data_IF_335427097969
#
_entry.id   IF_335427097969
#
_cell.length_a   1.000
_cell.length_b   1.000
_cell.length_c   1.000
_cell.angle_alpha   90.00
_cell.angle_beta   90.00
_cell.angle_gamma   90.00
#
_symmetry.space_group_name_H-M   'P 1'
#
loop_
_entity.id
_entity.type
_entity.pdbx_description
1 polymer ?
#
# COMPACT_ATOMS: atom_id res chain seq x y z
N UNK A 1 4.13 8.42 -3.28
CA UNK A 1 3.37 7.14 -2.37
C UNK A 1 2.48 6.56 -2.71
N UNK A 2 1.49 7.67 -2.76
CA UNK A 2 0.10 7.74 -3.40
C UNK A 2 -0.50 6.14 -4.39
N UNK A 3 0.13 6.83 -5.84
CA UNK A 3 0.37 5.92 -6.40
C UNK A 3 0.53 4.62 -7.22
N UNK A 4 1.65 4.69 -6.01
CA UNK A 4 2.51 3.26 -5.49
C UNK A 4 1.36 1.98 -4.70
N UNK A 5 0.72 2.93 -3.77
CA UNK A 5 -0.03 2.11 -2.96
C UNK A 5 -1.29 1.63 -3.95
N UNK A 6 -1.79 2.63 -4.67
CA UNK A 6 -2.76 2.49 -5.72
C UNK A 6 -2.51 1.11 -6.96
N UNK A 7 -1.40 1.40 -7.62
CA UNK A 7 -0.98 0.43 -7.93
C UNK A 7 -0.75 -1.14 -7.51
N UNK A 8 -0.39 -1.06 -6.06
CA UNK A 8 -0.26 -2.49 -5.58
C UNK A 8 -1.94 -2.90 -5.44
N UNK A 9 -2.66 -2.19 -4.91
CA UNK A 9 -4.23 -2.76 -4.99
C UNK A 9 -4.59 -2.71 -6.16
N UNK A 10 -4.24 -2.31 -7.64
CA UNK A 10 -4.76 -2.90 -8.93
C UNK A 10 -4.07 -4.07 -9.27
N UNK A 11 -2.51 -4.39 -8.79
CA UNK A 11 -1.91 -5.77 -9.22
C UNK A 11 -2.74 -6.50 -8.52
N UNK A 12 -3.46 -6.73 -7.46
CA UNK A 12 -4.03 -8.12 -6.75
C UNK A 12 -5.46 -7.98 -6.86
N UNK A 13 -5.69 -6.84 -8.11
CA UNK A 13 -7.11 -6.94 -8.28
C UNK A 13 -8.41 -6.83 -6.62
N UNK A 14 -7.83 -5.69 -5.94
CA UNK A 14 -8.50 -5.51 -4.77
C UNK A 14 -9.41 -4.51 -5.14
N UNK A 15 -10.67 -4.28 -4.54
CA UNK A 15 -11.29 -3.32 -4.15
C UNK A 15 -10.87 -2.89 -3.21
N UNK A 16 -11.16 -1.23 -2.82
CA UNK A 16 -10.41 -0.57 -1.89
C UNK A 16 -11.33 -0.68 -0.33
N UNK A 17 -12.12 -1.43 0.02
CA UNK A 17 -12.82 -2.28 0.82
C UNK A 17 -11.79 -3.43 1.29
N UNK A 18 -11.34 -4.06 0.51
CA UNK A 18 -10.70 -5.11 0.73
C UNK A 18 -9.24 -5.21 1.17
N UNK A 19 -8.68 -4.43 -0.10
CA UNK A 19 -7.11 -3.91 0.21
C UNK A 19 -7.09 -2.94 1.76
N UNK A 20 -7.84 -2.19 1.93
CA UNK A 20 -7.88 -1.27 3.53
C UNK A 20 -8.23 -2.78 4.41
N UNK A 21 -8.83 -3.41 4.34
CA UNK A 21 -9.46 -4.22 5.81
C UNK A 21 -7.64 -5.47 5.58
N UNK A 22 -7.05 -5.69 4.64
CA UNK A 22 -6.17 -6.84 4.23
C UNK A 22 -4.84 -5.86 4.89
N UNK A 23 -4.57 -4.35 4.69
CA UNK A 23 -3.34 -3.84 5.95
C UNK A 23 -3.39 -2.99 7.11
N UNK A 24 -4.66 -3.48 7.58
CA UNK A 24 -5.20 -3.02 8.69
C UNK A 24 -5.57 -1.78 9.27
N UNK A 25 -6.41 -1.25 7.98
CA UNK A 25 -6.71 0.49 8.03
C UNK A 25 -8.27 0.09 7.68
N UNK A 26 -9.10 1.11 8.19
CA UNK A 26 -10.20 1.29 7.51
C UNK A 26 -10.36 1.83 6.55
N UNK A 27 -11.58 1.68 5.36
CA UNK A 27 -11.48 2.12 4.04
C UNK A 27 -11.82 3.23 4.10
N UNK A 28 -12.87 3.70 4.92
CA UNK A 28 -12.68 5.79 4.96
C UNK A 28 -11.09 6.48 4.82
N UNK A 29 -10.19 5.83 5.78
CA UNK A 29 -8.47 6.33 6.00
C UNK A 29 -8.03 6.15 4.88
N UNK A 30 -8.52 4.69 3.44
CA UNK A 30 -7.85 4.44 2.58
C UNK A 30 -7.96 5.98 1.72
N UNK A 31 -9.32 6.02 1.33
CA UNK A 31 -10.03 6.76 0.79
C UNK A 31 -9.13 8.46 0.99
N UNK A 32 -9.23 8.74 2.74
CA UNK A 32 -8.94 9.87 2.52
C UNK A 32 -7.05 10.14 2.56
N UNK A 33 -6.42 8.65 2.20
CA UNK A 33 -5.09 8.67 1.58
C UNK A 33 -5.47 9.05 0.38
N UNK A 34 -5.74 8.39 -0.47
CA UNK A 34 -6.24 8.60 -1.85
C UNK A 34 -6.83 10.16 -2.86
N UNK A 35 -7.05 10.47 -1.64
CA UNK A 35 -7.72 12.04 -1.93
C UNK A 35 -6.27 12.88 -1.69
N UNK A 36 -5.61 12.38 -0.79
CA UNK A 36 -4.63 13.72 -0.72
C UNK A 36 -5.19 14.22 0.96
N UNK A 37 -6.23 14.24 1.70
CA UNK A 37 -6.25 14.27 2.81
C UNK A 37 -5.21 14.16 3.68
N UNK A 38 -5.17 13.00 3.65
CA UNK A 38 -4.39 12.23 4.72
C UNK A 38 -2.95 11.34 4.34
N UNK A 39 -1.85 11.72 4.91
CA UNK A 39 -0.52 11.29 4.16
C UNK A 39 -0.75 9.24 4.72
N UNK A 40 0.11 9.20 3.61
CA UNK A 40 0.05 7.56 4.47
C UNK A 40 1.13 7.41 5.73
N UNK A 41 -0.10 6.62 6.49
CA UNK A 41 0.56 6.38 7.76
C UNK A 41 1.60 5.16 7.87
N UNK A 42 2.95 5.16 8.94
CA UNK A 42 3.28 4.09 9.15
C UNK A 42 2.53 2.73 9.38
N UNK A 43 1.40 2.32 10.25
CA UNK A 43 0.21 1.61 9.93
C UNK A 43 0.04 0.92 8.47
N UNK A 44 -0.25 2.14 7.69
CA UNK A 44 -0.55 1.47 6.37
C UNK A 44 0.75 0.96 5.82
N UNK A 45 1.85 1.83 5.82
CA UNK A 45 2.94 1.34 5.07
C UNK A 45 3.73 -0.49 5.82
N UNK A 46 3.30 -0.37 7.41
CA UNK A 46 3.59 -1.55 8.05
C UNK A 46 2.47 -3.00 7.38
N UNK A 47 1.33 -2.34 7.36
CA UNK A 47 0.30 -3.23 6.86
C UNK A 47 0.37 -3.77 5.84
N UNK A 48 0.86 -2.89 4.53
CA UNK A 48 1.13 -3.78 3.33
C UNK A 48 2.60 -4.77 3.10
N UNK A 49 3.66 -4.27 4.06
CA UNK A 49 4.54 -5.05 3.88
C UNK A 49 4.48 -6.12 4.82
N UNK A 50 3.32 -6.35 5.58
CA UNK A 50 2.77 -7.70 6.41
C UNK A 50 1.83 -8.39 5.25
N UNK A 51 1.11 -7.70 4.55
CA UNK A 51 0.05 -8.58 4.12
C UNK A 51 0.52 -8.95 2.72
N UNK A 52 1.67 -8.20 2.14
CA UNK A 52 2.19 -8.33 1.03
C UNK A 52 3.81 -8.53 0.86
N UNK A 53 4.23 -9.02 1.27
CA UNK A 53 5.78 -9.57 1.67
C UNK A 53 6.46 -9.13 0.33
N UNK A 54 6.17 -9.66 -0.61
CA UNK A 54 7.26 -9.49 -1.71
C UNK A 54 7.37 -8.55 -2.08
N UNK A 55 6.40 -7.33 -1.95
CA UNK A 55 6.39 -6.07 -2.58
C UNK A 55 7.84 -5.31 -2.15
N UNK A 56 8.38 -4.76 -2.65
CA UNK A 56 9.45 -4.30 -2.32
C UNK A 56 9.57 -2.53 -1.80
N UNK A 57 9.87 -2.99 -0.33
CA UNK A 57 9.43 -1.30 0.28
C UNK A 57 10.25 -0.60 -0.28
N UNK A 58 11.49 -0.18 -0.77
CA UNK A 58 12.11 0.71 -1.04
C UNK A 58 11.11 0.79 -2.16
N UNK A 59 10.48 0.32 -3.15
CA UNK A 59 10.08 0.70 -4.38
C UNK A 59 8.93 1.79 -3.36
N UNK A 60 8.05 1.12 -2.76
CA UNK A 60 7.39 1.43 -2.33
C UNK A 60 7.08 2.95 -1.64
N UNK A 61 8.29 2.56 -0.76
CA UNK A 61 8.59 4.50 0.23
C UNK A 61 9.30 5.16 -0.74
N UNK A 62 10.59 4.76 -1.54
CA UNK A 62 11.46 5.54 -2.37
C UNK A 62 11.43 5.35 -4.04
N UNK A 63 10.42 4.62 -4.32
CA UNK A 63 10.52 4.25 -5.96
C UNK A 63 11.55 4.08 -6.27
N UNK A 64 12.56 3.07 -5.79
CA UNK A 64 13.79 2.26 -6.02
C UNK A 64 13.53 0.86 -6.31
N UNK A 65 13.90 0.25 -7.36
CA UNK A 65 13.93 -0.76 -8.02
C UNK A 65 12.49 -0.75 -7.87
N UNK A 66 12.15 -2.35 -8.10
CA UNK A 66 10.89 -2.82 -8.80
C UNK A 66 9.64 -3.00 -7.62
N UNK A 67 8.49 -2.96 -7.69
CA UNK A 67 7.74 -3.69 -6.80
C UNK A 67 7.41 -5.10 -6.29
N UNK A 68 7.97 -5.91 -7.65
CA UNK A 68 7.65 -6.98 -7.18
C UNK A 68 9.23 -7.37 -7.11
N UNK A 69 9.82 -7.22 -6.04
CA UNK A 69 11.31 -7.60 -5.88
C UNK A 69 12.06 -7.60 -4.38
N UNK A 70 11.05 -8.12 -3.32
CA UNK A 70 11.87 -7.69 -2.10
C UNK A 70 12.41 -8.77 -1.68
N UNK A 71 13.49 -8.50 -0.81
CA UNK A 71 14.59 -9.67 -0.85
C UNK A 71 14.55 -10.34 0.45
N UNK A 72 14.45 -10.90 0.08
CA UNK A 72 14.50 -12.54 1.20
C UNK A 72 15.31 -12.72 2.23
#
# INVERSE_FOLDING_TARGET
>A
MIDRIRTIMEHYKLSQQDFASLIGISAATLSSIFNGRTQPSQRAVTGIHQAFPEINVKWLMFNEGDMLGAET
#
